data_IF_018243766706
#
_entry.id   IF_018243766706
#
_cell.length_a   1.000
_cell.length_b   1.000
_cell.length_c   1.000
_cell.angle_alpha   90.00
_cell.angle_beta   90.00
_cell.angle_gamma   90.00
#
_symmetry.space_group_name_H-M   'P 1'
#
loop_
_entity.id
_entity.type
_entity.pdbx_description
1 polymer ?
#
# COMPACT_ATOMS: atom_id res chain seq x y z
N UNK A 1 -9.59 -38.09 -6.35
CA UNK A 1 -9.37 -37.87 -7.80
C UNK A 1 -8.76 -36.45 -7.83
N UNK A 2 -7.82 -35.97 -6.31
CA UNK A 2 -7.75 -34.85 -6.04
C UNK A 2 -6.86 -34.08 -6.20
N UNK A 3 -5.39 -35.03 -5.99
CA UNK A 3 -3.79 -34.09 -5.81
C UNK A 3 -3.42 -34.09 -6.96
N UNK A 4 -4.07 -34.55 -8.42
CA UNK A 4 -3.56 -34.01 -9.44
C UNK A 4 -3.91 -33.00 -10.25
N UNK A 5 -5.23 -32.56 -9.98
CA UNK A 5 -6.09 -31.49 -10.90
C UNK A 5 -5.37 -30.13 -9.67
N UNK A 6 -5.16 -30.08 -8.67
CA UNK A 6 -4.46 -28.84 -7.33
C UNK A 6 -2.89 -29.00 -8.07
N UNK A 7 -2.27 -30.19 -8.18
CA UNK A 7 -0.89 -29.13 -8.63
C UNK A 7 -1.12 -29.06 -10.31
N UNK A 8 -1.93 -29.22 -11.48
CA UNK A 8 -1.99 -28.54 -12.85
C UNK A 8 -2.88 -27.05 -12.56
N UNK A 9 -3.06 -26.80 -11.34
CA UNK A 9 -3.55 -25.12 -10.95
C UNK A 9 -2.10 -24.64 -10.78
N UNK A 10 -1.54 -25.14 -9.34
CA UNK A 10 -0.15 -24.19 -8.59
C UNK A 10 0.69 -24.20 -10.18
N UNK A 11 1.05 -25.17 -11.24
CA UNK A 11 2.33 -24.97 -12.13
C UNK A 11 1.67 -23.80 -12.87
N UNK A 12 0.50 -23.81 -13.54
CA UNK A 12 -0.15 -22.96 -14.40
C UNK A 12 0.03 -21.25 -13.63
N UNK A 13 -0.22 -21.69 -12.32
CA UNK A 13 0.16 -19.66 -11.72
C UNK A 13 1.32 -19.45 -11.71
N UNK A 14 2.12 -20.57 -10.99
CA UNK A 14 3.26 -20.63 -11.04
C UNK A 14 3.97 -19.99 -12.19
N UNK A 15 3.74 -20.46 -13.68
CA UNK A 15 4.35 -20.59 -15.10
C UNK A 15 3.62 -18.88 -15.56
N UNK A 16 2.74 -18.49 -14.83
CA UNK A 16 2.03 -17.63 -15.39
C UNK A 16 2.76 -16.24 -14.40
N UNK A 17 3.17 -16.36 -13.74
CA UNK A 17 4.13 -15.65 -12.59
C UNK A 17 5.26 -15.69 -13.24
N UNK A 18 6.11 -16.54 -13.26
CA UNK A 18 7.28 -16.24 -14.22
C UNK A 18 6.96 -15.95 -15.42
N UNK A 19 6.12 -15.99 -16.54
CA UNK A 19 5.94 -14.95 -17.73
C UNK A 19 6.17 -13.55 -16.94
N UNK A 20 4.97 -13.20 -16.26
CA UNK A 20 4.88 -12.27 -15.54
C UNK A 20 6.28 -11.43 -15.56
N UNK A 21 6.64 -11.97 -14.49
CA UNK A 21 8.49 -11.53 -14.52
C UNK A 21 9.21 -11.42 -15.15
N UNK A 22 9.33 -12.36 -15.98
CA UNK A 22 10.34 -11.96 -17.50
C UNK A 22 9.55 -10.98 -18.41
N UNK A 23 8.36 -10.95 -18.65
CA UNK A 23 7.74 -10.01 -18.86
C UNK A 23 8.18 -8.48 -18.95
N UNK A 24 8.38 -8.36 -17.25
CA UNK A 24 8.65 -7.32 -16.67
C UNK A 24 10.25 -7.00 -17.15
N UNK A 25 10.81 -8.03 -16.59
CA UNK A 25 12.34 -7.66 -17.02
C UNK A 25 12.84 -7.27 -18.63
N UNK A 26 12.19 -7.68 -19.51
CA UNK A 26 12.78 -7.76 -21.00
C UNK A 26 12.01 -6.93 -21.47
N UNK A 27 10.67 -6.57 -20.67
CA UNK A 27 10.25 -4.93 -21.01
C UNK A 27 10.70 -3.77 -20.23
N UNK A 28 11.44 -2.73 -21.35
CA UNK A 28 11.75 -1.62 -21.12
C UNK A 28 10.70 -0.66 -19.86
N UNK A 29 11.57 -0.67 -18.81
CA UNK A 29 10.24 0.40 -17.41
C UNK A 29 9.61 1.47 -18.05
N UNK A 30 8.65 1.68 -17.92
CA UNK A 30 7.83 3.07 -18.00
C UNK A 30 8.19 3.89 -17.11
N UNK A 31 9.06 4.96 -17.67
CA UNK A 31 9.58 6.49 -17.12
C UNK A 31 8.33 6.74 -16.72
N UNK A 32 9.05 7.30 -15.27
CA UNK A 32 8.10 8.73 -14.30
C UNK A 32 8.11 9.87 -15.11
N UNK A 33 6.73 10.19 -15.81
CA UNK A 33 6.91 11.66 -16.29
C UNK A 33 7.44 12.54 -15.09
N UNK A 34 7.89 13.74 -15.43
CA UNK A 34 8.59 14.51 -14.78
C UNK A 34 7.49 15.71 -14.83
N UNK A 35 6.61 15.96 -15.81
CA UNK A 35 5.07 16.95 -15.38
C UNK A 35 4.35 16.21 -14.41
N UNK A 36 4.40 15.00 -14.13
CA UNK A 36 3.51 14.12 -12.63
C UNK A 36 3.85 15.25 -11.44
N UNK A 37 4.83 15.74 -11.63
CA UNK A 37 5.29 17.21 -10.59
C UNK A 37 4.54 18.35 -10.20
N UNK A 38 4.10 18.87 -12.25
CA UNK A 38 3.10 20.07 -12.34
C UNK A 38 2.01 20.00 -11.20
N UNK A 39 1.63 20.41 -9.98
CA UNK A 39 0.66 20.23 -9.23
C UNK A 39 -0.61 21.51 -9.95
N UNK A 40 -1.32 21.08 -9.80
CA UNK A 40 -2.20 22.72 -10.35
C UNK A 40 -2.48 23.20 -9.63
N UNK A 41 -1.96 22.78 -8.68
CA UNK A 41 -1.84 23.44 -6.80
C UNK A 41 -0.81 24.34 -6.70
N UNK A 42 -0.75 25.56 -7.31
CA UNK A 42 0.52 26.44 -7.74
C UNK A 42 0.53 27.48 -6.12
N UNK A 43 -0.15 27.29 -5.23
CA UNK A 43 -0.69 28.22 -4.29
C UNK A 43 0.72 28.08 -3.17
N UNK A 44 1.35 29.62 -2.89
CA UNK A 44 2.10 29.50 -1.80
C UNK A 44 1.41 30.04 -0.37
N UNK A 45 0.38 29.52 0.65
CA UNK A 45 -0.39 29.99 1.32
C UNK A 45 0.72 29.45 2.86
N UNK A 46 -0.01 30.03 4.31
CA UNK A 46 0.51 29.76 5.52
C UNK A 46 2.08 29.43 5.36
N UNK A 47 2.94 30.72 5.60
CA UNK A 47 4.31 30.74 6.16
C UNK A 47 5.06 30.33 4.94
N UNK A 48 4.93 30.25 3.69
CA UNK A 48 5.79 29.68 2.78
C UNK A 48 5.39 28.43 2.45
N UNK A 49 4.38 27.62 2.93
CA UNK A 49 4.35 26.26 2.56
C UNK A 49 3.53 26.18 0.99
N UNK A 50 4.30 25.44 0.22
CA UNK A 50 3.84 25.26 -1.31
C UNK A 50 2.86 24.43 -1.29
N UNK A 51 2.34 24.26 -2.82
CA UNK A 51 1.26 22.95 -2.85
C UNK A 51 -0.07 23.32 -1.84
N UNK A 52 -0.29 24.28 -0.94
CA UNK A 52 -0.01 24.27 0.55
C UNK A 52 -1.95 22.97 0.46
N UNK A 53 -2.59 23.61 -0.35
CA UNK A 53 -4.08 22.69 -0.23
C UNK A 53 -3.91 21.20 -0.33
N UNK A 54 -2.71 20.97 -1.31
CA UNK A 54 -2.13 19.22 -1.62
C UNK A 54 -1.70 19.06 -0.10
N UNK A 55 -0.62 19.70 0.49
CA UNK A 55 -0.07 19.20 1.53
C UNK A 55 -1.43 19.52 3.18
N UNK A 56 -2.42 20.40 3.04
CA UNK A 56 -3.07 20.37 4.19
C UNK A 56 -4.35 19.48 4.07
N UNK A 57 -4.45 18.97 2.97
CA UNK A 57 -5.70 17.76 2.58
C UNK A 57 -4.99 16.29 2.65
N UNK A 58 -3.86 16.53 3.21
CA UNK A 58 -2.82 14.94 3.96
C UNK A 58 -3.51 14.89 5.60
N UNK A 59 -3.59 15.99 6.09
CA UNK A 59 -3.80 16.31 7.78
C UNK A 59 -5.21 14.89 8.29
N UNK A 60 -6.13 15.15 7.47
CA UNK A 60 -7.31 14.18 8.13
C UNK A 60 -6.66 12.56 7.96
N UNK A 61 -5.59 12.03 7.02
CA UNK A 61 -5.31 11.09 7.14
C UNK A 61 -4.07 10.32 8.48
N UNK A 62 -3.51 11.57 8.72
CA UNK A 62 -3.18 11.78 10.41
C UNK A 62 -4.10 10.86 10.84
N UNK A 63 -5.20 11.60 11.12
CA UNK A 63 -6.01 11.79 12.58
C UNK A 63 -7.04 10.47 11.87
N UNK A 64 -7.34 10.31 11.10
CA UNK A 64 -8.37 8.56 10.80
C UNK A 64 -7.16 7.71 11.02
N UNK A 65 -5.88 7.67 10.46
CA UNK A 65 -4.85 6.58 10.51
C UNK A 65 -4.85 6.39 12.20
N UNK A 66 -4.27 7.32 13.17
CA UNK A 66 -4.04 7.33 14.48
C UNK A 66 -4.84 6.66 15.31
N UNK A 67 -6.34 7.44 14.97
CA UNK A 67 -8.02 6.88 16.06
C UNK A 67 -7.70 5.12 15.60
N UNK A 68 -7.93 5.07 13.97
CA UNK A 68 -7.84 3.49 13.47
C UNK A 68 -6.92 2.87 14.40
N UNK A 69 -5.36 3.03 14.23
CA UNK A 69 -4.48 2.31 15.13
C UNK A 69 -4.89 2.18 16.75
N UNK A 70 -5.52 3.37 17.53
CA UNK A 70 -5.56 3.30 18.99
C UNK A 70 -6.80 2.18 18.90
N UNK A 71 -8.08 2.08 18.12
CA UNK A 71 -9.10 1.70 18.31
C UNK A 71 -8.95 0.06 18.02
N UNK A 72 -7.72 -0.35 16.97
CA UNK A 72 -7.94 -1.66 16.36
C UNK A 72 -6.79 -2.24 18.09
N UNK A 73 -5.62 -1.34 18.89
CA UNK A 73 -5.62 -1.96 19.66
C UNK A 73 -6.52 -2.15 21.27
N UNK A 74 -7.19 -0.97 21.14
CA UNK A 74 -7.96 -0.94 22.65
C UNK A 74 -9.24 -1.53 22.40
N UNK A 75 -9.70 -2.52 23.68
CA UNK A 75 -10.61 -3.64 24.18
C UNK A 75 -11.28 -4.20 23.07
N UNK A 76 -10.61 -4.39 22.13
CA UNK A 76 -10.72 -5.26 20.75
C UNK A 76 -12.21 -4.18 20.29
N UNK A 77 -11.90 -2.64 20.17
CA UNK A 77 -13.26 -2.16 19.56
C UNK A 77 -13.95 -2.41 18.31
N UNK A 78 -12.74 -2.88 17.57
CA UNK A 78 -13.53 -3.64 16.10
C UNK A 78 -14.09 -4.87 15.99
N UNK A 79 -13.93 -6.02 17.45
CA UNK A 79 -14.21 -7.46 17.42
C UNK A 79 -13.63 -8.14 16.39
N UNK A 80 -12.48 -7.86 15.92
CA UNK A 80 -11.54 -8.63 15.46
C UNK A 80 -11.25 -9.74 16.08
N UNK A 81 -11.94 -10.98 15.39
CA UNK A 81 -12.06 -12.22 15.37
C UNK A 81 -10.25 -13.26 15.48
N UNK A 82 -9.61 -12.91 14.48
CA UNK A 82 -7.92 -13.33 14.60
C UNK A 82 -6.88 -11.83 14.97
N UNK A 83 -5.60 -12.96 15.14
CA UNK A 83 -4.22 -12.15 15.05
C UNK A 83 -4.16 -11.50 13.25
N UNK A 84 -4.57 -12.08 12.54
CA UNK A 84 -4.69 -11.75 11.11
C UNK A 84 -4.90 -10.71 10.52
N UNK A 85 -6.50 -10.46 11.27
CA UNK A 85 -7.35 -8.98 11.23
C UNK A 85 -6.85 -8.27 11.91
N UNK A 86 -5.78 -8.15 13.34
CA UNK A 86 -5.43 -7.06 14.29
C UNK A 86 -4.04 -6.98 12.96
N UNK A 87 -3.18 -8.08 12.74
CA UNK A 87 -2.14 -7.47 12.55
C UNK A 87 -1.99 -6.41 10.83
N UNK A 88 -3.11 -7.31 9.84
CA UNK A 88 -3.53 -6.46 8.98
C UNK A 88 -4.06 -5.05 8.86
N UNK A 89 -5.37 -4.79 9.85
CA UNK A 89 -5.77 -4.00 10.22
C UNK A 89 -5.08 -2.81 10.73
N UNK A 90 -3.95 -3.16 11.54
CA UNK A 90 -2.81 -2.05 12.44
C UNK A 90 -1.78 -1.77 11.19
N UNK A 91 -1.26 -2.84 9.85
CA UNK A 91 -0.72 -2.51 9.12
C UNK A 91 -1.40 -1.27 7.96
N UNK A 92 -2.89 -1.57 8.24
CA UNK A 92 -3.94 -0.85 7.07
C UNK A 92 -3.59 1.09 8.15
N UNK A 93 -3.76 1.01 8.89
CA UNK A 93 -3.84 2.04 9.61
C UNK A 93 -2.71 2.98 9.97
N UNK A 94 -1.65 1.90 10.03
CA UNK A 94 -0.09 2.59 10.02
C UNK A 94 0.13 2.87 8.64
N UNK A 95 0.14 2.58 7.59
CA UNK A 95 -0.23 2.67 5.91
C UNK A 95 -1.19 4.20 6.25
N UNK A 96 -2.12 4.07 6.23
CA UNK A 96 -3.13 5.91 6.35
C UNK A 96 -2.16 6.67 7.05
N UNK A 97 -1.63 6.31 8.43
CA UNK A 97 -0.83 7.69 9.05
C UNK A 97 0.05 8.08 8.36
N UNK A 98 0.70 7.13 7.56
CA UNK A 98 2.12 7.24 6.98
C UNK A 98 2.36 7.80 5.52
N UNK A 99 1.10 7.55 5.04
CA UNK A 99 0.20 8.53 3.72
C UNK A 99 0.05 9.98 4.14
N UNK A 100 -0.28 10.45 4.94
CA UNK A 100 -0.67 11.38 5.29
C UNK A 100 0.85 12.07 5.99
N UNK A 101 1.89 11.48 5.77
CA UNK A 101 3.33 12.22 6.72
C UNK A 101 4.03 12.15 4.77
N UNK A 102 4.27 10.83 4.17
CA UNK A 102 4.41 10.80 3.18
C UNK A 102 3.80 11.81 1.72
N UNK A 103 2.64 12.19 1.66
CA UNK A 103 2.11 12.81 0.98
C UNK A 103 2.25 13.86 0.67
N UNK A 104 2.24 14.36 2.49
CA UNK A 104 2.97 15.81 2.81
C UNK A 104 4.43 16.04 2.26
N UNK A 105 5.20 15.24 2.87
CA UNK A 105 6.91 15.34 1.97
C UNK A 105 6.65 15.34 0.77
N UNK A 106 6.13 14.33 0.10
CA UNK A 106 6.27 14.77 -1.51
C UNK A 106 5.60 16.10 -2.29
N UNK A 107 4.39 16.73 -1.54
CA UNK A 107 3.93 17.98 -1.63
C UNK A 107 4.78 19.15 -1.46
N UNK A 108 5.59 19.27 -0.11
CA UNK A 108 6.09 20.06 0.00
C UNK A 108 7.28 19.94 -0.82
N UNK A 109 8.06 19.09 -1.11
CA UNK A 109 9.63 18.31 -2.36
C UNK A 109 9.11 18.08 -3.33
N UNK A 110 8.40 18.10 -4.23
CA UNK A 110 7.97 16.81 -5.54
C UNK A 110 8.86 16.92 -6.67
N UNK A 111 9.28 15.61 -6.13
CA UNK A 111 9.96 14.53 -7.18
C UNK A 111 9.83 13.59 -6.95
N UNK A 112 10.19 11.85 -7.62
CA UNK A 112 10.88 11.10 -8.02
C UNK A 112 11.08 10.07 -6.84
N UNK A 113 12.05 11.17 -5.74
CA UNK A 113 12.73 10.32 -4.88
C UNK A 113 11.69 10.33 -3.78
N UNK A 114 10.79 11.72 -3.61
CA UNK A 114 9.79 11.85 -2.17
C UNK A 114 8.77 11.49 -2.98
N UNK A 115 8.07 10.98 -4.11
CA UNK A 115 7.04 10.03 -4.65
C UNK A 115 6.89 8.87 -4.48
N UNK A 116 8.35 8.22 -3.82
CA UNK A 116 8.55 6.97 -3.36
C UNK A 116 7.12 6.71 -1.77
N UNK A 117 8.15 7.90 -1.01
CA UNK A 117 7.64 8.12 0.43
C UNK A 117 6.18 8.29 0.60
N UNK A 118 5.34 8.90 -1.07
CA UNK A 118 3.86 9.21 -0.83
C UNK A 118 3.41 7.60 -1.31
N UNK A 119 3.83 6.82 -2.38
CA UNK A 119 3.33 5.61 -2.73
C UNK A 119 3.14 4.74 -2.15
N UNK A 120 4.76 4.36 -1.45
CA UNK A 120 4.94 3.08 -0.56
C UNK A 120 4.11 3.16 0.70
N UNK A 121 3.50 4.06 1.70
CA UNK A 121 2.44 3.69 2.20
C UNK A 121 1.08 3.53 2.07
N UNK A 122 0.82 3.89 0.68
CA UNK A 122 -0.50 3.76 -0.13
C UNK A 122 -0.48 2.04 -0.15
N UNK A 123 0.28 1.55 -0.77
CA UNK A 123 0.73 0.64 -1.06
C UNK A 123 0.72 -0.23 -0.34
N UNK A 124 1.36 -0.14 0.40
CA UNK A 124 0.77 -1.23 1.95
C UNK A 124 -0.01 -1.19 2.88
N UNK A 125 -1.01 0.02 2.88
CA UNK A 125 -2.56 0.04 2.94
C UNK A 125 -3.17 -0.80 2.14
N UNK A 126 -3.60 -0.77 0.63
CA UNK A 126 -3.94 -1.23 -0.28
C UNK A 126 -3.62 -2.57 -0.09
N UNK A 127 -2.32 -3.45 0.41
CA UNK A 127 -2.24 -4.70 0.21
C UNK A 127 -2.74 -5.09 1.31
N UNK A 128 -2.58 -4.47 2.95
CA UNK A 128 -3.18 -4.91 3.79
C UNK A 128 -4.58 -5.26 3.85
N UNK A 129 -5.42 -4.16 2.97
CA UNK A 129 -6.83 -4.43 3.03
C UNK A 129 -6.97 -5.40 2.01
N UNK A 130 -6.14 -5.90 0.81
CA UNK A 130 -6.16 -7.10 0.33
C UNK A 130 -6.59 -8.48 1.52
N UNK A 131 -5.25 -8.85 1.96
CA UNK A 131 -5.34 -9.13 3.26
C UNK A 131 -6.40 -9.97 4.18
N UNK A 132 -6.98 -8.49 4.38
CA UNK A 132 -8.26 -8.40 5.24
C UNK A 132 -9.56 -9.25 4.47
N UNK A 133 -9.37 -8.95 3.04
CA UNK A 133 -10.32 -9.55 2.16
C UNK A 133 -10.42 -11.28 2.35
N UNK A 134 -9.34 -11.25 2.36
CA UNK A 134 -8.82 -13.14 1.90
C UNK A 134 -9.00 -13.67 3.29
N UNK A 135 -8.83 -13.33 4.55
CA UNK A 135 -9.13 -13.27 5.68
C UNK A 135 -10.65 -13.49 6.11
N UNK A 136 -11.37 -12.38 6.04
CA UNK A 136 -12.94 -12.01 6.30
C UNK A 136 -13.62 -13.31 5.53
N UNK A 137 -13.36 -13.28 4.08
CA UNK A 137 -14.38 -13.88 3.02
C UNK A 137 -13.80 -15.40 2.32
N UNK A 138 -12.56 -15.12 3.03
CA UNK A 138 -11.77 -17.01 1.87
C UNK A 138 -11.51 -17.50 3.56
N UNK A 139 -10.32 -17.72 4.33
CA UNK A 139 -9.93 -18.55 5.07
C UNK A 139 -8.70 -17.46 6.16
N UNK A 140 -9.29 -17.20 7.17
CA UNK A 140 -8.23 -16.93 7.83
C UNK A 140 -6.82 -17.35 8.19
N UNK A 141 -6.28 -18.81 8.11
CA UNK A 141 -5.29 -18.95 8.02
C UNK A 141 -4.04 -17.99 6.53
N UNK A 142 -5.13 -18.82 5.43
CA UNK A 142 -4.18 -18.76 3.85
C UNK A 142 -3.84 -17.15 4.01
N UNK A 143 -5.06 -16.48 4.95
CA UNK A 143 -5.39 -14.27 4.25
C UNK A 143 -4.35 -13.93 5.57
N UNK A 144 -4.05 -14.80 6.21
CA UNK A 144 -2.76 -14.06 7.46
C UNK A 144 -1.17 -14.45 6.63
N UNK A 145 -1.16 -15.78 6.56
CA UNK A 145 0.37 -15.72 5.24
C UNK A 145 0.44 -14.93 4.08
N UNK A 146 -0.99 -14.85 3.59
CA UNK A 146 -0.69 -13.73 2.33
C UNK A 146 -0.29 -12.38 2.75
N UNK A 147 -0.45 -11.74 4.22
CA UNK A 147 0.01 -10.43 4.43
C UNK A 147 1.39 -10.08 4.05
N UNK A 148 2.52 -10.98 4.37
CA UNK A 148 3.83 -10.71 4.73
C UNK A 148 4.09 -10.78 2.77
N UNK A 149 3.71 -12.03 1.91
CA UNK A 149 4.10 -11.61 0.34
C UNK A 149 3.55 -10.81 -0.66
N UNK A 150 2.14 -10.23 -0.33
CA UNK A 150 1.08 -9.30 -0.38
C UNK A 150 2.66 -7.26 -0.62
N UNK A 151 2.50 -7.20 1.05
CA UNK A 151 3.06 -6.25 1.70
C UNK A 151 4.55 -5.89 0.39
N UNK A 152 5.61 -7.22 0.58
CA UNK A 152 6.30 -7.28 0.42
C UNK A 152 6.46 -6.67 -1.18
N UNK A 153 5.40 -7.93 -1.90
CA UNK A 153 5.36 -7.73 -3.62
C UNK A 153 5.16 -6.11 -3.90
N UNK A 154 4.47 -5.30 -2.89
CA UNK A 154 3.72 -4.03 -3.25
C UNK A 154 5.11 -3.43 -2.80
N UNK A 155 5.73 -3.52 -1.67
CA UNK A 155 7.07 -2.45 -2.07
C UNK A 155 8.59 -2.81 -2.44
N UNK A 156 8.45 -3.93 -3.35
CA UNK A 156 9.35 -3.98 -4.44
C UNK A 156 8.91 -3.68 -5.22
N UNK A 157 7.25 -3.61 -5.68
CA UNK A 157 7.15 -2.74 -6.87
C UNK A 157 7.18 -1.45 -7.28
N UNK A 158 6.94 -0.57 -5.90
CA UNK A 158 7.60 0.74 -5.97
C UNK A 158 9.31 0.66 -6.05
N UNK A 159 9.63 0.02 -5.72
CA UNK A 159 11.03 0.14 -6.05
C UNK A 159 11.87 -0.35 -6.99
N UNK A 160 11.25 -0.96 -8.08
CA UNK A 160 10.97 -1.44 -9.14
C UNK A 160 10.97 -0.01 -10.16
N UNK A 161 9.73 0.54 -9.84
CA UNK A 161 8.84 1.18 -10.53
C UNK A 161 9.23 3.21 -10.42
N UNK A 162 10.41 3.22 -9.38
CA UNK A 162 11.11 4.33 -8.93
C UNK A 162 11.99 5.34 -10.19
#
# INVERSE_FOLDING_TARGET
MDGEWWRKKWVAWAAAAAIFVVLMLVTPAIPQDEDYHDFADQRDLFLGIPNTLNVLSNIPFLFVGLAGLILCHYKNYFRLCSQGELWSWTLFYAGVTTVGVGSSYYHLYPNDATLVWDRLPMTIAFTSIVAIFIIERVDDRAGTKSLAPLVIAGALSILYWR
#
